data_IF_553162030465
#
_entry.id   IF_553162030465
#
_cell.length_a   1.000
_cell.length_b   1.000
_cell.length_c   1.000
_cell.angle_alpha   90.00
_cell.angle_beta   90.00
_cell.angle_gamma   90.00
#
_symmetry.space_group_name_H-M   'P 1'
#
loop_
_entity.id
_entity.type
_entity.pdbx_description
1 polymer ?
#
# COMPACT_ATOMS: atom_id res chain seq x y z
N UNK A 1 17.11 -0.55 -72.22
CA UNK A 1 17.05 -1.42 -70.63
C UNK A 1 16.26 0.20 -69.59
N UNK A 2 14.86 -0.36 -69.72
CA UNK A 2 14.32 0.73 -69.03
C UNK A 2 13.93 1.31 -67.41
N UNK A 3 14.64 2.24 -67.27
CA UNK A 3 14.44 3.18 -66.21
C UNK A 3 13.34 3.26 -65.16
N UNK A 4 12.52 2.24 -65.10
CA UNK A 4 11.16 1.58 -65.00
C UNK A 4 11.53 0.85 -63.22
N UNK A 5 12.72 0.20 -62.94
CA UNK A 5 13.05 -0.28 -61.85
C UNK A 5 13.48 0.74 -60.79
N UNK A 6 13.57 1.71 -61.23
CA UNK A 6 14.24 2.43 -59.73
C UNK A 6 13.03 3.69 -58.66
N UNK A 7 11.89 3.13 -59.66
CA UNK A 7 10.75 4.04 -58.66
C UNK A 7 9.85 2.87 -56.87
N UNK A 8 10.08 1.80 -56.91
CA UNK A 8 9.59 0.73 -56.26
C UNK A 8 10.22 0.73 -55.07
N UNK A 9 11.70 1.14 -54.75
CA UNK A 9 12.33 1.33 -53.73
C UNK A 9 11.73 2.37 -52.55
N UNK A 10 11.25 3.23 -52.42
CA UNK A 10 10.65 4.40 -51.63
C UNK A 10 9.51 4.61 -50.44
N UNK A 11 8.38 3.48 -50.47
CA UNK A 11 7.84 3.41 -49.67
C UNK A 11 7.32 2.28 -48.65
N UNK A 12 8.63 1.80 -47.74
CA UNK A 12 8.35 0.71 -46.74
C UNK A 12 9.47 1.64 -45.76
N UNK A 13 8.81 3.10 -45.42
CA UNK A 13 10.02 3.37 -43.91
C UNK A 13 8.75 2.58 -43.45
N UNK A 14 9.37 1.42 -42.53
CA UNK A 14 8.18 0.70 -41.41
C UNK A 14 8.29 2.33 -40.76
N UNK A 15 6.89 2.12 -40.48
CA UNK A 15 6.07 3.14 -38.98
C UNK A 15 6.84 2.05 -38.06
N UNK A 16 7.66 2.07 -37.41
CA UNK A 16 8.40 2.15 -36.32
C UNK A 16 7.12 3.24 -34.96
N UNK A 17 6.08 2.88 -35.02
CA UNK A 17 5.46 3.29 -34.13
C UNK A 17 6.19 3.11 -32.87
N UNK A 18 6.58 3.86 -31.88
CA UNK A 18 7.24 3.63 -31.17
C UNK A 18 6.39 3.96 -29.81
N UNK A 19 5.58 2.03 -30.37
CA UNK A 19 5.00 1.71 -29.12
C UNK A 19 4.80 1.62 -27.94
N UNK A 20 4.27 2.71 -27.21
CA UNK A 20 4.90 2.59 -25.50
C UNK A 20 4.96 1.27 -24.83
N UNK A 21 5.93 1.34 -24.26
CA UNK A 21 6.01 -0.62 -23.65
C UNK A 21 5.02 -0.94 -22.85
N UNK A 22 4.55 -1.77 -23.21
CA UNK A 22 3.31 -2.85 -22.12
C UNK A 22 4.14 -3.14 -20.54
N UNK A 23 3.50 -2.50 -19.81
CA UNK A 23 3.70 -3.05 -18.75
C UNK A 23 3.03 -3.27 -17.91
N UNK A 24 3.22 -4.24 -16.51
CA UNK A 24 2.22 -4.25 -15.44
C UNK A 24 2.53 -3.20 -14.11
N UNK A 25 1.79 -2.26 -14.06
CA UNK A 25 2.09 -1.50 -12.53
C UNK A 25 2.10 -2.07 -11.36
N UNK A 26 3.18 -1.71 -10.32
CA UNK A 26 2.80 -1.99 -8.88
C UNK A 26 3.18 -0.67 -8.81
N UNK A 27 2.21 -0.33 -7.25
CA UNK A 27 2.32 1.22 -6.66
C UNK A 27 2.70 0.84 -5.25
N UNK A 28 3.67 0.87 -4.70
CA UNK A 28 4.12 0.82 -3.24
C UNK A 28 4.17 2.37 -2.94
N UNK A 29 2.88 3.24 -2.56
CA UNK A 29 2.28 4.17 -2.05
C UNK A 29 2.24 4.18 -0.53
N UNK A 30 3.27 4.39 0.04
CA UNK A 30 2.86 4.00 1.81
C UNK A 30 3.89 3.51 2.62
N UNK A 31 3.66 2.40 3.69
CA UNK A 31 4.58 1.68 4.61
C UNK A 31 4.73 0.36 3.82
N UNK A 32 5.96 0.13 3.64
CA UNK A 32 6.24 -1.41 3.44
C UNK A 32 6.36 -2.31 4.11
N UNK A 33 4.96 -3.20 4.31
CA UNK A 33 4.56 -4.15 5.44
C UNK A 33 4.12 -5.75 4.71
N UNK A 34 3.75 -6.27 5.47
CA UNK A 34 3.30 -7.44 4.87
C UNK A 34 2.34 -7.75 3.81
N UNK A 35 1.64 -6.28 3.79
CA UNK A 35 0.61 -6.38 2.56
C UNK A 35 1.03 -5.89 1.35
N UNK A 36 2.18 -4.60 1.33
CA UNK A 36 3.62 -4.64 0.35
C UNK A 36 3.97 -5.62 -0.46
N UNK A 37 4.27 -6.52 0.63
CA UNK A 37 4.75 -8.19 0.19
C UNK A 37 3.32 -8.33 -0.79
N UNK A 38 1.96 -8.86 -0.08
CA UNK A 38 0.82 -9.31 -0.88
C UNK A 38 0.95 -8.87 -2.11
N UNK A 39 0.92 -7.39 -2.27
CA UNK A 39 0.38 -6.70 -3.43
C UNK A 39 1.52 -7.25 -4.31
N UNK A 40 3.17 -6.52 -4.23
CA UNK A 40 4.29 -7.23 -5.30
C UNK A 40 4.07 -8.69 -5.59
N UNK A 41 3.95 -9.63 -4.69
CA UNK A 41 3.53 -11.06 -5.32
C UNK A 41 2.53 -10.93 -6.69
N UNK A 42 1.54 -10.47 -6.13
CA UNK A 42 0.38 -10.32 -6.95
C UNK A 42 0.52 -9.73 -8.32
N UNK A 43 1.29 -8.52 -8.34
CA UNK A 43 1.82 -7.74 -9.39
C UNK A 43 3.25 -8.31 -10.29
N UNK A 44 4.08 -9.04 -9.70
CA UNK A 44 5.06 -10.10 -10.04
C UNK A 44 4.05 -11.16 -11.18
N UNK A 45 3.43 -12.13 -10.25
CA UNK A 45 2.42 -13.28 -10.66
C UNK A 45 1.71 -13.00 -11.88
N UNK A 46 1.29 -11.78 -11.88
CA UNK A 46 -0.06 -10.81 -13.08
C UNK A 46 1.17 -10.55 -14.53
N UNK A 47 2.93 -9.77 -13.84
CA UNK A 47 3.24 -9.58 -14.96
C UNK A 47 4.24 -10.35 -15.89
N UNK A 48 4.46 -11.65 -14.78
CA UNK A 48 4.66 -12.89 -15.61
C UNK A 48 3.62 -13.82 -16.17
N UNK A 49 2.45 -14.14 -15.78
CA UNK A 49 1.20 -14.86 -16.26
C UNK A 49 1.24 -13.90 -17.71
N UNK A 50 1.28 -12.61 -18.01
CA UNK A 50 1.34 -11.50 -18.96
C UNK A 50 2.79 -11.54 -20.05
N UNK A 51 3.72 -12.00 -19.23
CA UNK A 51 5.02 -11.93 -19.85
C UNK A 51 5.40 -10.75 -20.26
N UNK A 52 5.01 -9.71 -19.10
CA UNK A 52 5.54 -8.33 -19.64
C UNK A 52 6.03 -8.06 -18.21
N UNK A 53 7.07 -7.00 -18.44
CA UNK A 53 7.73 -5.91 -17.52
C UNK A 53 6.87 -5.73 -15.90
N UNK A 54 7.34 -5.68 -15.10
CA UNK A 54 6.87 -5.04 -13.92
C UNK A 54 7.25 -3.75 -13.37
N UNK A 55 6.56 -3.27 -13.48
CA UNK A 55 7.08 -1.44 -13.21
C UNK A 55 6.86 -0.80 -11.98
N UNK A 56 7.90 -0.78 -10.38
CA UNK A 56 7.24 -0.37 -9.51
C UNK A 56 7.59 0.34 -9.23
N UNK A 57 6.45 1.31 -9.14
CA UNK A 57 6.21 2.76 -9.14
C UNK A 57 6.10 3.23 -7.03
N UNK A 58 7.01 3.36 -6.69
CA UNK A 58 7.74 4.15 -5.15
C UNK A 58 7.28 5.21 -4.94
N UNK A 59 6.69 5.24 -3.67
CA UNK A 59 6.23 6.95 -2.81
C UNK A 59 6.23 6.08 -1.88
N UNK A 60 7.80 6.19 -0.95
CA UNK A 60 7.76 5.57 0.02
C UNK A 60 8.85 5.78 0.94
N UNK A 61 8.67 6.18 2.31
CA UNK A 61 9.08 6.46 3.40
C UNK A 61 9.91 5.21 3.88
N UNK A 62 9.54 4.17 3.44
CA UNK A 62 10.33 2.95 4.30
C UNK A 62 9.02 1.89 4.82
N UNK A 63 9.92 1.14 5.54
CA UNK A 63 8.96 -0.17 6.68
C UNK A 63 9.89 -0.94 7.47
N UNK A 64 9.22 -1.85 7.19
CA UNK A 64 9.60 -3.52 7.70
C UNK A 64 10.97 -3.99 7.16
N UNK A 65 11.97 -4.72 7.59
CA UNK A 65 13.23 -4.92 7.38
C UNK A 65 12.89 -6.25 6.21
N UNK A 66 11.54 -6.85 7.36
CA UNK A 66 11.94 -8.55 6.83
C UNK A 66 10.76 -8.34 5.61
N UNK A 67 9.35 -7.19 5.33
CA UNK A 67 9.07 -7.60 4.25
C UNK A 67 9.63 -6.82 2.94
N UNK A 68 10.67 -5.85 3.21
CA UNK A 68 11.53 -5.56 2.44
C UNK A 68 12.47 -6.29 1.79
N UNK A 69 13.00 -7.37 2.41
CA UNK A 69 14.02 -8.38 1.99
C UNK A 69 13.17 -9.31 1.32
N UNK A 70 11.93 -9.63 1.56
CA UNK A 70 10.93 -10.47 0.79
C UNK A 70 10.73 -9.60 -0.88
N UNK A 71 10.06 -8.42 -0.43
CA UNK A 71 10.36 -8.00 -2.07
C UNK A 71 11.81 -8.18 -2.53
N UNK A 72 12.72 -7.90 -1.68
CA UNK A 72 13.70 -7.90 -2.85
C UNK A 72 14.06 -9.02 -3.61
N UNK A 73 13.74 -10.00 -2.90
CA UNK A 73 14.43 -11.28 -3.01
C UNK A 73 13.05 -11.85 -4.29
N UNK A 74 11.87 -11.73 -4.07
CA UNK A 74 10.92 -11.71 -5.15
C UNK A 74 11.60 -10.93 -6.68
N UNK A 75 11.86 -10.12 -6.30
CA UNK A 75 12.58 -8.61 -7.71
C UNK A 75 13.52 -9.72 -8.25
N UNK A 76 14.27 -10.23 -7.38
CA UNK A 76 15.48 -10.79 -8.33
C UNK A 76 15.69 -12.26 -8.45
N UNK A 77 14.84 -12.66 -8.31
CA UNK A 77 14.23 -14.20 -8.83
C UNK A 77 13.29 -13.80 -9.85
N UNK A 78 12.71 -12.71 -10.51
CA UNK A 78 11.97 -12.52 -11.21
C UNK A 78 11.83 -12.96 -12.75
N UNK A 79 11.00 -13.81 -12.93
CA UNK A 79 11.05 -14.11 -14.78
C UNK A 79 11.24 -13.19 -15.71
N UNK A 80 10.75 -12.05 -15.40
CA UNK A 80 10.58 -10.45 -15.97
C UNK A 80 11.08 -9.87 -15.56
N UNK A 81 11.47 -8.95 -16.33
CA UNK A 81 12.03 -7.60 -15.83
C UNK A 81 11.69 -6.67 -15.30
N UNK A 82 12.17 -7.05 -13.70
CA UNK A 82 11.65 -5.36 -12.85
C UNK A 82 12.40 -3.93 -13.20
N UNK A 83 11.36 -3.22 -13.32
CA UNK A 83 12.07 -1.84 -13.35
C UNK A 83 11.36 -1.21 -12.23
N UNK A 84 12.36 -0.34 -11.48
CA UNK A 84 11.93 0.92 -10.49
C UNK A 84 11.51 2.44 -11.02
N UNK A 85 10.34 2.75 -10.34
CA UNK A 85 10.24 4.08 -11.01
C UNK A 85 9.92 5.14 -10.13
N UNK A 86 10.60 6.04 -9.79
CA UNK A 86 10.06 7.40 -8.73
C UNK A 86 9.30 8.92 -9.01
N UNK A 87 8.55 8.30 -9.52
CA UNK A 87 7.55 9.85 -10.18
C UNK A 87 8.23 11.22 -9.71
N UNK A 88 7.36 12.24 -10.40
CA UNK A 88 7.58 13.35 -9.84
C UNK A 88 7.54 13.57 -8.27
N UNK A 89 8.18 14.39 -7.39
CA UNK A 89 7.92 14.83 -6.36
C UNK A 89 8.12 13.40 -5.47
N UNK A 90 7.63 12.09 -5.56
CA UNK A 90 7.69 10.88 -4.87
C UNK A 90 9.28 10.68 -4.58
N UNK A 91 9.29 9.25 -3.52
CA UNK A 91 10.66 9.07 -3.07
C UNK A 91 10.66 7.47 -2.95
N UNK A 92 11.86 7.21 -2.76
CA UNK A 92 12.36 5.58 -2.36
C UNK A 92 13.22 5.75 -1.15
N UNK A 93 12.86 6.25 -0.09
CA UNK A 93 13.37 6.20 0.93
C UNK A 93 13.64 4.70 1.84
N UNK A 94 14.73 4.72 2.76
CA UNK A 94 15.01 3.60 3.55
C UNK A 94 14.72 2.23 2.55
N UNK A 95 13.51 1.04 3.12
CA UNK A 95 13.26 0.26 2.30
C UNK A 95 12.83 0.48 0.82
N UNK A 96 12.31 1.55 0.67
CA UNK A 96 12.33 1.71 -0.88
C UNK A 96 13.47 1.93 -1.68
N UNK A 97 14.50 2.16 -1.53
CA UNK A 97 15.99 2.11 -1.58
C UNK A 97 16.50 0.93 -1.86
N UNK A 98 16.00 0.13 -1.54
CA UNK A 98 16.77 -1.14 -1.34
C UNK A 98 15.97 -1.72 -2.20
N UNK A 99 14.45 -1.66 -2.67
CA UNK A 99 13.68 -2.20 -3.57
C UNK A 99 14.08 -1.50 -5.16
N UNK A 100 14.55 -0.18 -4.82
CA UNK A 100 14.20 0.37 -6.24
C UNK A 100 16.05 -0.06 -6.75
N UNK A 101 16.52 -0.49 -5.73
CA UNK A 101 18.04 -0.99 -6.02
C UNK A 101 17.84 -1.82 -6.82
N UNK A 102 16.91 -3.31 -6.18
CA UNK A 102 17.06 -4.54 -7.27
C UNK A 102 16.32 -4.68 -8.22
N UNK A 103 15.84 -3.62 -8.64
CA UNK A 103 15.09 -3.21 -9.87
C UNK A 103 16.03 -3.38 -11.45
N UNK A 104 15.91 -4.05 -11.84
CA UNK A 104 17.21 -3.95 -13.10
C UNK A 104 17.29 -2.54 -13.82
N UNK A 105 16.50 -1.78 -13.80
CA UNK A 105 16.72 -0.37 -14.18
C UNK A 105 16.08 0.38 -13.02
N UNK A 106 16.76 1.43 -12.69
CA UNK A 106 15.92 2.85 -12.11
C UNK A 106 15.71 4.09 -12.67
N UNK A 107 14.63 4.28 -12.96
CA UNK A 107 14.19 5.72 -13.40
C UNK A 107 13.14 6.42 -12.52
N UNK A 108 13.74 7.84 -12.63
CA UNK A 108 13.82 8.52 -11.51
C UNK A 108 13.35 10.08 -12.37
N UNK A 109 12.44 10.60 -11.94
CA UNK A 109 11.64 12.51 -12.16
C UNK A 109 12.89 12.96 -11.55
N UNK A 110 13.31 14.26 -12.38
CA UNK A 110 13.87 15.28 -12.07
C UNK A 110 13.92 15.37 -10.38
N UNK A 111 12.72 15.63 -9.43
CA UNK A 111 12.31 16.11 -8.25
C UNK A 111 12.17 14.85 -7.27
N UNK A 112 12.30 13.66 -7.90
CA UNK A 112 12.19 12.20 -7.16
C UNK A 112 13.26 12.20 -6.18
N UNK A 113 13.55 11.35 -5.08
CA UNK A 113 14.73 11.25 -3.98
C UNK A 113 14.83 9.69 -3.79
N UNK A 114 16.12 9.17 -3.24
CA UNK A 114 16.29 7.58 -3.39
C UNK A 114 17.08 7.95 -2.12
N UNK A 115 17.34 6.98 -1.37
CA UNK A 115 18.48 6.93 0.15
C UNK A 115 18.04 7.13 1.19
N UNK A 116 18.53 7.98 2.38
CA UNK A 116 18.23 7.79 3.55
C UNK A 116 17.48 6.41 4.00
N UNK A 117 18.57 5.39 4.12
CA UNK A 117 18.40 4.21 4.51
C UNK A 117 19.13 3.30 5.58
N UNK A 118 19.51 4.24 6.48
CA UNK A 118 19.71 3.65 7.91
C UNK A 118 18.32 2.85 8.55
N UNK A 119 18.62 1.76 9.10
CA UNK A 119 17.42 1.14 9.96
C UNK A 119 17.35 1.84 11.48
N UNK A 120 16.27 2.13 11.41
CA UNK A 120 15.43 2.62 13.32
C UNK A 120 15.23 1.79 13.84
N UNK A 121 15.90 1.18 15.36
CA UNK A 121 16.87 2.04 15.55
C UNK A 121 18.20 1.93 14.88
N UNK A 122 19.30 2.39 14.91
CA UNK A 122 20.88 2.22 14.28
C UNK A 122 21.54 1.15 15.24
N UNK A 123 20.83 -0.18 15.37
CA UNK A 123 21.89 -0.95 15.85
C UNK A 123 22.98 -1.27 14.58
N UNK A 124 24.27 -1.43 15.77
CA UNK A 124 25.33 -1.71 14.85
C UNK A 124 25.24 -3.43 13.80
N UNK A 125 24.76 -4.52 13.89
CA UNK A 125 24.17 -5.01 13.56
C UNK A 125 23.62 -4.84 12.33
N UNK A 126 22.54 -4.45 12.79
CA UNK A 126 21.57 -4.32 11.68
C UNK A 126 21.94 -3.19 10.22
N UNK A 127 22.45 -2.28 11.03
CA UNK A 127 23.21 -1.24 10.09
C UNK A 127 24.24 -1.71 9.14
N UNK A 128 25.24 -2.50 9.67
CA UNK A 128 26.16 -3.28 8.85
C UNK A 128 25.58 -4.02 8.14
N UNK A 129 24.80 -5.23 8.61
CA UNK A 129 23.75 -5.62 7.56
C UNK A 129 23.29 -4.78 6.02
N UNK A 130 22.58 -3.85 6.89
CA UNK A 130 22.09 -3.15 5.49
C UNK A 130 23.09 -2.61 4.21
N UNK A 131 23.76 -2.42 5.31
CA UNK A 131 25.25 -1.68 3.88
C UNK A 131 25.70 -2.89 3.21
N UNK A 132 26.03 -3.84 4.01
CA UNK A 132 26.29 -4.81 2.85
C UNK A 132 25.31 -5.53 2.11
N UNK A 133 24.23 -5.47 2.61
CA UNK A 133 23.34 -5.49 1.10
C UNK A 133 23.08 -4.51 0.20
N UNK A 134 22.54 -3.38 0.71
CA UNK A 134 22.92 -2.24 -0.37
C UNK A 134 23.89 -2.19 -1.21
N UNK A 135 24.96 -2.41 -0.83
CA UNK A 135 26.48 -2.97 -1.65
C UNK A 135 26.44 -4.36 -2.66
N UNK A 136 25.98 -5.22 -1.89
CA UNK A 136 25.69 -6.17 -2.87
C UNK A 136 24.68 -6.01 -3.69
N UNK A 137 23.58 -5.53 -3.88
CA UNK A 137 22.26 -4.77 -4.58
C UNK A 137 23.23 -3.97 -5.92
N UNK A 138 23.57 -2.85 -5.46
CA UNK A 138 24.59 -2.26 -6.61
C UNK A 138 25.39 -2.87 -7.43
N UNK A 139 26.21 -3.92 -6.46
CA UNK A 139 27.59 -4.48 -7.11
C UNK A 139 26.56 -5.38 -8.45
N UNK A 140 25.22 -5.83 -8.06
CA UNK A 140 24.71 -6.22 -9.57
C UNK A 140 24.68 -5.24 -10.90
N UNK A 141 24.84 -4.35 -10.49
CA UNK A 141 25.02 -3.13 -11.74
C UNK A 141 26.01 -2.63 -12.06
N UNK A 142 26.95 -2.25 -11.07
CA UNK A 142 28.20 -1.03 -11.14
C UNK A 142 29.05 -2.00 -10.06
N UNK A 143 30.49 -1.89 -10.64
CA UNK A 143 32.06 -1.73 -10.10
C UNK A 143 32.30 -0.97 -9.90
N UNK A 144 32.14 0.16 -9.73
CA UNK A 144 32.77 1.84 -9.11
C UNK A 144 32.38 2.94 -8.99
N UNK A 145 32.62 3.73 -8.23
CA UNK A 145 32.43 4.87 -7.32
C UNK A 145 30.96 4.70 -6.80
N UNK A 146 29.89 4.46 -7.51
CA UNK A 146 28.28 4.31 -7.61
C UNK A 146 27.68 3.42 -6.41
N UNK A 147 29.31 1.90 -5.82
CA UNK A 147 28.76 1.55 -4.52
C UNK A 147 28.67 1.88 -3.74
N UNK A 148 30.11 2.77 -3.57
CA UNK A 148 30.40 3.48 -2.34
C UNK A 148 28.95 4.83 -2.22
N UNK A 149 28.15 5.13 -3.25
CA UNK A 149 26.90 5.91 -2.68
C UNK A 149 25.85 5.36 -2.74
N UNK A 150 26.05 3.88 -3.13
CA UNK A 150 24.50 3.28 -2.65
C UNK A 150 24.98 2.85 -1.09
N UNK A 151 25.65 2.75 -0.93
CA UNK A 151 26.26 2.60 0.35
C UNK A 151 25.86 2.92 1.51
N UNK A 152 26.52 4.75 1.16
CA UNK A 152 26.12 5.96 1.88
C UNK A 152 24.96 6.09 2.18
N UNK A 153 23.94 5.66 1.38
CA UNK A 153 22.31 5.63 1.76
C UNK A 153 22.03 4.97 3.61
N UNK A 154 23.09 4.08 3.15
CA UNK A 154 22.64 3.41 4.46
C UNK A 154 23.66 3.88 5.91
N UNK A 155 24.78 3.75 5.14
CA UNK A 155 26.20 4.65 6.09
C UNK A 155 26.02 5.90 6.94
N UNK A 156 25.62 6.72 5.91
CA UNK A 156 25.42 8.23 6.03
C UNK A 156 24.31 9.06 5.87
N UNK A 157 22.89 8.03 5.59
CA UNK A 157 21.72 8.88 5.33
C UNK A 157 22.01 9.64 4.36
N UNK A 158 22.60 9.51 2.81
CA UNK A 158 22.37 9.67 1.91
C UNK A 158 21.66 9.95 0.74
N UNK A 159 21.21 11.11 0.88
CA UNK A 159 19.95 11.00 -0.24
C UNK A 159 20.61 11.88 -1.67
N UNK A 160 19.90 11.05 -2.44
CA UNK A 160 20.33 11.49 -4.58
C UNK A 160 18.92 12.16 -4.46
N UNK A 161 18.77 13.58 -5.37
CA UNK A 161 17.63 13.84 -6.05
C UNK A 161 17.84 12.72 -7.42
N UNK A 162 16.31 13.09 -7.71
CA UNK A 162 16.68 11.96 -9.19
C UNK A 162 17.54 12.44 -10.57
N UNK A 163 17.48 13.87 -10.37
CA UNK A 163 18.73 14.80 -11.07
C UNK A 163 20.26 14.47 -10.41
N UNK A 164 20.77 14.46 -9.63
CA UNK A 164 21.64 13.96 -8.93
C UNK A 164 22.02 12.27 -9.47
N UNK A 165 21.04 11.43 -9.13
CA UNK A 165 21.14 10.18 -9.90
C UNK A 165 21.05 9.77 -11.20
N UNK A 166 20.98 10.87 -12.07
CA UNK A 166 20.75 10.87 -13.41
C UNK A 166 22.44 11.10 -13.88
N UNK A 167 22.95 12.45 -13.19
CA UNK A 167 23.99 12.70 -13.56
C UNK A 167 24.98 11.43 -13.11
N UNK A 168 24.64 10.67 -12.37
CA UNK A 168 25.82 10.07 -11.79
C UNK A 168 25.64 8.32 -12.48
N UNK A 169 24.65 9.00 -12.86
CA UNK A 169 24.35 6.99 -13.67
C UNK A 169 23.73 6.16 -12.87
N UNK A 170 23.04 6.37 -11.95
CA UNK A 170 22.10 5.40 -11.26
C UNK A 170 20.95 5.49 -11.52
N UNK A 171 20.53 6.47 -12.39
CA UNK A 171 19.25 6.26 -12.38
C UNK A 171 18.79 6.85 -14.07
N UNK A 172 17.97 6.92 -14.68
CA UNK A 172 17.35 6.67 -16.13
C UNK A 172 16.14 8.22 -16.01
N UNK A 173 16.07 9.27 -16.90
CA UNK A 173 14.75 9.69 -17.06
C UNK A 173 14.02 8.68 -17.74
N UNK A 174 12.64 8.87 -17.21
CA UNK A 174 11.37 8.27 -17.78
C UNK A 174 11.34 8.16 -18.77
N UNK A 175 10.68 7.00 -19.41
CA UNK A 175 10.61 7.25 -21.02
C UNK A 175 9.70 8.52 -21.68
N UNK A 176 10.25 8.86 -22.89
CA UNK A 176 9.45 10.00 -23.17
C UNK A 176 7.92 9.87 -23.48
N UNK A 177 7.65 8.85 -23.79
CA UNK A 177 5.80 8.37 -24.61
C UNK A 177 5.65 7.57 -22.97
N UNK A 178 6.14 7.29 -22.02
CA UNK A 178 5.58 6.94 -20.83
C UNK A 178 5.64 5.18 -20.92
N UNK A 179 4.41 5.10 -19.71
CA UNK A 179 4.01 3.35 -19.53
C UNK A 179 2.99 3.31 -20.19
N UNK A 180 2.48 2.39 -21.01
CA UNK A 180 1.41 1.69 -21.30
C UNK A 180 0.88 0.31 -20.42
N UNK A 181 0.25 1.02 -19.08
CA UNK A 181 -0.04 -0.24 -17.91
C UNK A 181 -1.19 -1.16 -18.77
N UNK A 182 -0.70 -2.20 -18.88
CA UNK A 182 -1.99 -2.91 -19.01
C UNK A 182 -2.77 -3.84 -17.75
N UNK A 183 -2.29 -3.86 -16.99
CA UNK A 183 -2.82 -3.82 -15.47
C UNK A 183 -2.26 -3.23 -14.61
N UNK A 184 -2.75 -2.81 -13.65
CA UNK A 184 -2.33 -1.44 -12.55
C UNK A 184 -2.80 -2.30 -11.03
N UNK A 185 -1.59 -2.88 -10.00
CA UNK A 185 -1.65 -3.05 -8.69
C UNK A 185 -1.50 -1.97 -7.83
N UNK A 186 -2.67 -1.52 -7.44
CA UNK A 186 -2.19 -0.57 -5.86
C UNK A 186 -2.69 -0.93 -4.92
N UNK A 187 -2.66 -0.21 -3.62
CA UNK A 187 -3.48 -0.19 -2.12
C UNK A 187 -4.88 0.48 -2.25
N UNK A 188 -6.03 -0.21 -2.19
CA UNK A 188 -7.23 -0.01 -2.84
C UNK A 188 -7.53 -0.32 -0.86
N UNK A 189 -7.37 0.73 0.45
CA UNK A 189 -8.16 1.03 1.27
C UNK A 189 -9.48 0.35 1.63
N UNK A 190 -10.29 1.31 0.61
CA UNK A 190 -11.62 1.16 0.35
C UNK A 190 -11.98 -0.61 0.04
N UNK A 191 -11.60 -0.54 -1.21
CA UNK A 191 -11.90 -2.16 -1.35
C UNK A 191 -11.97 -3.06 -0.39
N UNK A 192 -10.60 -2.90 0.48
CA UNK A 192 -9.82 -3.64 1.23
C UNK A 192 -11.50 -4.07 2.40
N UNK A 193 -11.57 -2.65 2.81
CA UNK A 193 -12.90 -2.95 3.62
C UNK A 193 -13.95 -3.25 3.36
N UNK A 194 -14.44 -2.69 2.36
CA UNK A 194 -15.69 -3.57 1.44
C UNK A 194 -15.50 -5.06 1.30
N UNK A 195 -14.16 -5.81 0.83
CA UNK A 195 -14.12 -7.29 1.10
C UNK A 195 -13.93 -7.48 2.23
N UNK A 196 -13.52 -6.83 3.05
CA UNK A 196 -13.34 -6.92 4.61
C UNK A 196 -14.87 -7.40 5.08
N UNK A 197 -15.66 -6.20 5.50
CA UNK A 197 -16.95 -6.15 5.61
C UNK A 197 -17.97 -7.45 4.40
N UNK A 198 -17.61 -8.16 3.79
CA UNK A 198 -18.13 -9.09 2.87
C UNK A 198 -17.38 -10.16 3.11
N UNK A 199 -16.68 -10.49 4.01
CA UNK A 199 -16.15 -11.85 4.37
C UNK A 199 -16.85 -12.65 5.37
N UNK A 200 -17.09 -13.63 4.95
CA UNK A 200 -17.79 -14.82 5.56
C UNK A 200 -17.37 -14.86 7.28
N UNK A 201 -15.97 -15.21 7.60
CA UNK A 201 -15.56 -14.57 8.54
C UNK A 201 -15.57 -13.59 9.76
N UNK A 202 -15.38 -12.30 8.97
CA UNK A 202 -16.00 -11.39 9.76
C UNK A 202 -17.88 -11.04 10.01
N UNK A 203 -18.39 -11.71 8.77
CA UNK A 203 -19.77 -11.52 9.13
C UNK A 203 -20.47 -12.92 10.28
N UNK A 204 -19.39 -13.49 10.27
CA UNK A 204 -19.70 -14.82 11.43
C UNK A 204 -19.49 -13.88 12.69
N UNK A 205 -17.99 -13.41 13.10
CA UNK A 205 -17.89 -12.66 14.12
C UNK A 205 -18.94 -11.71 14.63
N UNK A 206 -18.93 -10.50 13.93
CA UNK A 206 -20.37 -9.62 13.81
C UNK A 206 -21.69 -10.51 14.60
N UNK A 207 -21.79 -11.58 13.95
CA UNK A 207 -22.90 -12.64 14.59
C UNK A 207 -22.96 -12.67 16.20
N UNK A 208 -21.17 -13.86 16.13
CA UNK A 208 -21.25 -14.08 17.51
C UNK A 208 -20.89 -12.93 18.23
N UNK A 209 -20.35 -11.69 18.07
CA UNK A 209 -19.68 -10.73 19.13
C UNK A 209 -21.25 -9.89 19.08
N UNK A 210 -22.73 -10.06 18.25
CA UNK A 210 -23.63 -9.32 18.47
C UNK A 210 -24.29 -10.19 19.25
N UNK A 211 -24.83 -11.14 19.56
CA UNK A 211 -25.46 -11.89 20.51
C UNK A 211 -24.71 -12.01 21.70
N UNK A 212 -22.85 -12.15 21.66
CA UNK A 212 -22.46 -11.80 23.21
C UNK A 212 -22.55 -10.52 23.99
N UNK A 213 -23.19 -9.75 23.15
CA UNK A 213 -23.40 -7.96 23.96
C UNK A 213 -24.30 -7.82 23.98
N UNK A 214 -25.31 -8.52 23.47
CA UNK A 214 -26.80 -8.32 23.77
C UNK A 214 -26.86 -9.24 25.11
N UNK A 215 -26.41 -10.38 25.12
CA UNK A 215 -26.46 -11.07 26.22
C UNK A 215 -25.61 -10.69 27.77
N UNK A 216 -24.55 -10.02 27.29
CA UNK A 216 -23.71 -9.16 28.48
C UNK A 216 -24.99 -8.35 28.97
N UNK A 217 -25.26 -7.47 28.23
CA UNK A 217 -26.43 -6.13 28.55
C UNK A 217 -27.32 -7.17 29.32
N UNK A 218 -28.11 -7.78 28.82
CA UNK A 218 -29.18 -8.62 29.78
C UNK A 218 -28.96 -9.13 30.97
N UNK A 219 -27.22 -9.51 31.02
CA UNK A 219 -27.18 -10.01 32.54
C UNK A 219 -26.38 -9.31 33.33
N UNK A 220 -25.79 -8.17 32.82
CA UNK A 220 -25.01 -7.09 33.55
C UNK A 220 -26.03 -6.47 34.14
N UNK A 221 -25.60 -5.89 35.07
CA UNK A 221 -26.93 -4.68 36.03
C UNK A 221 -26.38 -3.47 35.46
N UNK A 222 -28.14 -2.92 35.17
CA UNK A 222 -27.84 -1.57 34.67
C UNK A 222 -27.58 -1.38 32.73
N UNK A 223 -27.87 -0.14 32.50
CA UNK A 223 -27.91 0.18 31.43
C UNK A 223 -27.01 0.69 30.74
N UNK A 224 -25.88 -0.23 30.13
CA UNK A 224 -24.63 0.44 29.68
C UNK A 224 -24.93 0.60 27.66
N UNK A 225 -26.12 -0.04 27.32
CA UNK A 225 -25.76 -0.09 25.76
C UNK A 225 -25.00 -0.60 24.80
N UNK A 226 -24.05 -1.52 25.59
CA UNK A 226 -23.23 -2.36 24.60
C UNK A 226 -24.23 -3.54 24.00
N UNK A 227 -25.76 -3.33 24.38
CA UNK A 227 -26.57 -4.30 24.04
C UNK A 227 -27.36 -3.47 22.63
N UNK A 228 -27.31 -2.26 22.31
CA UNK A 228 -27.38 -1.85 21.53
C UNK A 228 -26.92 -1.88 20.39
N UNK A 229 -25.46 -1.78 20.45
CA UNK A 229 -24.23 -1.91 19.81
C UNK A 229 -24.27 -3.51 19.05
N UNK A 230 -25.28 -4.52 20.14
CA UNK A 230 -24.63 -5.83 19.64
C UNK A 230 -25.94 -6.10 18.83
N UNK A 231 -27.13 -5.09 19.02
CA UNK A 231 -28.56 -5.60 18.31
C UNK A 231 -27.96 -4.87 16.96
N UNK A 232 -27.13 -3.34 16.70
CA UNK A 232 -26.79 -2.72 15.01
C UNK A 232 -25.80 -4.00 14.70
N UNK A 233 -25.07 -4.81 15.38
CA UNK A 233 -24.06 -5.70 14.72
C UNK A 233 -24.90 -6.89 14.11
N UNK A 234 -25.77 -7.50 14.72
CA UNK A 234 -26.89 -8.33 14.18
C UNK A 234 -27.40 -8.20 12.94
N UNK A 235 -27.98 -7.31 13.06
CA UNK A 235 -28.92 -6.59 11.89
C UNK A 235 -27.62 -6.20 10.47
N UNK A 236 -26.65 -5.56 10.74
CA UNK A 236 -25.55 -5.31 9.87
C UNK A 236 -24.85 -6.75 9.26
N UNK A 237 -25.06 -7.86 9.41
CA UNK A 237 -24.43 -8.99 9.81
C UNK A 237 -25.21 -9.49 8.43
N UNK A 238 -26.69 -9.60 9.00
CA UNK A 238 -27.88 -9.79 8.05
C UNK A 238 -28.48 -9.25 6.89
N UNK A 239 -27.80 -8.07 7.03
CA UNK A 239 -28.05 -7.15 5.81
C UNK A 239 -26.57 -7.82 4.92
N UNK A 240 -25.48 -7.90 5.33
CA UNK A 240 -24.74 -8.41 4.82
C UNK A 240 -24.76 -10.05 4.03
N UNK A 241 -25.01 -10.27 4.83
CA UNK A 241 -25.82 -12.60 3.94
C UNK A 241 -26.87 -11.47 3.36
N UNK A 242 -27.23 -11.02 2.70
CA UNK A 242 -28.57 -10.37 1.52
C UNK A 242 -29.81 -10.95 2.24
N UNK A 243 -30.16 -11.17 3.66
CA UNK A 243 -31.35 -11.41 4.14
C UNK A 243 -32.21 -10.49 4.98
N UNK A 244 -31.78 -9.22 4.94
CA UNK A 244 -32.30 -7.97 5.21
C UNK A 244 -32.08 -7.04 4.08
N UNK A 245 -32.96 -6.31 3.72
CA UNK A 245 -32.78 -4.64 2.62
C UNK A 245 -32.54 -3.89 3.99
N UNK A 246 -31.36 -2.62 2.70
CA UNK A 246 -31.31 -1.40 3.74
C UNK A 246 -31.97 -0.79 4.56
N UNK A 247 -33.17 -0.80 4.80
CA UNK A 247 -34.44 -0.31 5.34
C UNK A 247 -34.04 -0.47 7.27
N UNK A 248 -33.93 -1.96 7.32
CA UNK A 248 -33.87 -2.41 8.32
C UNK A 248 -32.56 -1.87 9.18
N UNK A 249 -31.19 -2.00 8.18
CA UNK A 249 -30.35 -1.09 8.85
C UNK A 249 -30.57 0.38 9.24
N UNK A 250 -31.24 0.70 8.97
CA UNK A 250 -31.47 2.73 8.86
C UNK A 250 -32.74 2.82 9.89
N UNK A 251 -33.22 1.74 10.09
CA UNK A 251 -34.25 1.55 11.03
C UNK A 251 -33.50 0.82 12.34
N UNK A 252 -32.24 0.03 12.59
CA UNK A 252 -31.91 -0.06 13.38
C UNK A 252 -30.90 0.85 14.22
N UNK A 253 -30.27 1.49 13.28
CA UNK A 253 -29.35 2.72 13.84
C UNK A 253 -30.28 3.58 14.38
N UNK A 254 -31.44 4.11 13.46
CA UNK A 254 -32.49 5.20 14.57
C UNK A 254 -33.12 4.89 15.42
N UNK A 255 -33.35 3.20 15.72
CA UNK A 255 -33.22 3.17 16.97
C UNK A 255 -32.51 2.74 18.14
N UNK A 256 -31.41 2.59 17.73
CA UNK A 256 -30.15 2.26 18.70
C UNK A 256 -29.76 3.20 19.26
N UNK A 257 -29.63 4.89 18.35
CA UNK A 257 -29.32 6.18 18.79
C UNK A 257 -30.29 6.92 19.52
N UNK A 258 -31.78 6.17 19.00
CA UNK A 258 -33.24 6.88 20.03
C UNK A 258 -32.86 6.43 21.42
N UNK A 259 -32.33 5.02 21.58
CA UNK A 259 -32.45 4.53 23.00
C UNK A 259 -31.40 4.84 23.80
N UNK A 260 -29.94 5.16 23.22
CA UNK A 260 -28.72 5.79 23.78
C UNK A 260 -28.99 7.03 24.15
N UNK A 261 -29.91 7.73 23.07
CA UNK A 261 -30.60 8.99 23.61
C UNK A 261 -31.16 9.46 24.94
N UNK A 262 -32.16 8.17 24.92
CA UNK A 262 -32.94 8.37 26.28
C UNK A 262 -32.40 7.42 27.31
N UNK A 263 -31.41 6.57 27.60
CA UNK A 263 -30.97 6.29 28.58
C UNK A 263 -30.01 7.24 29.01
N UNK A 264 -29.12 8.16 27.99
CA UNK A 264 -28.07 9.39 28.65
C UNK A 264 -29.46 10.61 29.11
N UNK A 265 -30.39 10.44 28.56
CA UNK A 265 -31.60 11.41 29.32
C UNK A 265 -31.54 11.18 30.82
N UNK A 266 -32.08 10.12 31.20
CA UNK A 266 -32.50 9.31 32.48
C UNK A 266 -31.58 9.30 33.33
N UNK A 267 -29.75 9.15 32.50
CA UNK A 267 -29.02 9.14 33.76
C UNK A 267 -28.99 10.80 34.54
N UNK A 268 -28.23 11.65 32.91
CA UNK A 268 -28.80 13.16 33.50
C UNK A 268 -29.62 13.51 34.85
N UNK A 269 -30.98 13.04 34.26
CA UNK A 269 -32.59 13.32 34.92
C UNK A 269 -31.69 12.94 36.56
N UNK A 270 -30.95 11.42 36.67
CA UNK A 270 -31.16 11.01 38.09
C UNK A 270 -30.07 11.56 38.85
N UNK A 271 -29.25 12.57 37.94
CA UNK A 271 -27.98 12.76 38.57
C UNK A 271 -28.33 14.01 38.91
N UNK A 272 -29.11 14.65 38.23
CA UNK A 272 -29.73 15.81 38.57
C UNK A 272 -30.90 16.27 40.23
N UNK A 273 -31.45 15.24 40.03
CA UNK A 273 -32.40 14.73 40.95
C UNK A 273 -31.73 14.41 42.44
N UNK A 274 -30.51 13.83 42.19
CA UNK A 274 -29.30 13.66 43.28
C UNK A 274 -28.49 14.48 43.75
N UNK A 275 -28.45 15.95 43.14
CA UNK A 275 -28.37 17.01 43.49
C UNK A 275 -28.55 18.06 44.19
N UNK A 276 -30.20 17.81 43.95
CA UNK A 276 -31.06 18.71 44.55
C UNK A 276 -31.42 18.20 45.44
N UNK A 277 -31.34 16.73 46.07
CA UNK A 277 -31.88 16.12 47.42
C UNK A 277 -30.19 16.25 48.36
N UNK A 278 -29.16 16.28 47.73
CA UNK A 278 -28.21 16.47 48.33
C UNK A 278 -27.96 18.03 48.89
N UNK A 279 -28.26 19.21 48.49
CA UNK A 279 -28.55 20.09 48.74
C UNK A 279 -29.19 20.59 49.56
N UNK A 280 -30.73 19.96 49.91
CA UNK A 280 -31.47 19.72 51.06
C UNK A 280 -30.73 19.45 52.35
N UNK A 281 -29.63 18.94 52.44
CA UNK A 281 -29.02 18.42 53.76
C UNK A 281 -28.10 18.83 54.54
N UNK A 282 -28.03 20.24 53.77
CA UNK A 282 -26.72 21.15 54.65
C UNK A 282 -27.20 22.33 55.00
#
# INVERSE_FOLDING_TARGET
MSWTKALLLALAIPAWAFAASEAVALYLDGVIDGTAVTLASAALAEAQRLHLPLVVIIDTYGGFLAPMDQIVEMFLNAGVPVYAYIPDGAKAMSAGAFIAMSARKIYMAPTAEIGAAEPRPPDPKVVNYAAARMRALASTKWNDTRLYIAESFVRENRVLTGAEAARLGMAEPPPPDGWNFVSVLRRDPLSRLLNALSDPALISLMLLLGVVLIGYELFASGFQGVGVIGGVLLVLAFYLLGQLGSEWLWAALALGGAVLIAAEMFAVLSFFQAFLKGEEKR
#
